data_IF_519098433843
#
_entry.id   IF_519098433843
#
_cell.length_a   1.000
_cell.length_b   1.000
_cell.length_c   1.000
_cell.angle_alpha   90.00
_cell.angle_beta   90.00
_cell.angle_gamma   90.00
#
_symmetry.space_group_name_H-M   'P 1'
#
loop_
_entity.id
_entity.type
_entity.pdbx_description
1 polymer ?
#
# COMPACT_ATOMS: atom_id res chain seq x y z
N UNK A 1 -22.98 30.66 12.78
CA UNK A 1 -23.63 28.81 12.48
C UNK A 1 -21.54 28.43 12.58
N UNK A 2 -20.51 29.00 12.96
CA UNK A 2 -19.56 28.00 12.56
C UNK A 2 -18.79 27.21 13.20
N UNK A 3 -19.22 26.46 14.81
CA UNK A 3 -18.53 25.55 15.74
C UNK A 3 -18.85 24.31 15.29
N UNK A 4 -19.63 24.29 14.87
CA UNK A 4 -20.56 22.70 14.45
C UNK A 4 -19.33 21.90 13.33
N UNK A 5 -19.48 23.06 12.38
CA UNK A 5 -19.05 22.62 10.90
C UNK A 5 -17.52 22.33 11.10
N UNK A 6 -16.80 23.00 11.96
CA UNK A 6 -15.59 23.06 11.87
C UNK A 6 -15.43 21.84 12.58
N UNK A 7 -15.80 21.11 13.92
CA UNK A 7 -15.93 20.20 14.73
C UNK A 7 -16.19 18.82 14.18
N UNK A 8 -17.38 18.83 13.24
CA UNK A 8 -18.01 17.74 12.30
C UNK A 8 -16.62 17.61 11.24
N UNK A 9 -16.20 18.32 10.65
CA UNK A 9 -14.74 17.87 9.59
C UNK A 9 -13.62 17.61 10.69
N UNK A 10 -13.59 18.23 11.30
CA UNK A 10 -11.80 17.10 12.49
C UNK A 10 -12.45 16.25 13.15
N UNK A 11 -13.27 15.83 13.57
CA UNK A 11 -14.01 14.58 14.07
C UNK A 11 -13.86 13.52 12.61
N UNK A 12 -14.28 14.10 11.23
CA UNK A 12 -14.28 13.12 10.04
C UNK A 12 -12.76 12.81 9.69
N UNK A 13 -11.81 14.04 9.48
CA UNK A 13 -10.37 13.70 9.49
C UNK A 13 -10.15 12.45 10.50
N UNK A 14 -10.02 12.43 12.05
CA UNK A 14 -9.39 12.01 12.93
C UNK A 14 -10.04 10.50 12.55
N UNK A 15 -11.05 10.29 12.48
CA UNK A 15 -11.72 9.11 12.36
C UNK A 15 -10.97 8.24 10.53
N UNK A 16 -10.80 9.08 9.89
CA UNK A 16 -9.84 8.79 9.03
C UNK A 16 -8.61 8.64 8.93
N UNK A 17 -7.60 9.57 9.65
CA UNK A 17 -6.41 9.30 10.36
C UNK A 17 -5.94 8.33 11.11
N UNK A 18 -7.36 7.36 11.95
CA UNK A 18 -7.20 6.44 13.04
C UNK A 18 -7.68 5.20 12.26
N UNK A 19 -8.37 5.10 10.60
CA UNK A 19 -8.66 3.96 10.29
C UNK A 19 -7.37 3.93 8.89
N UNK A 20 -6.75 4.71 8.92
CA UNK A 20 -5.35 5.01 8.04
C UNK A 20 -4.26 4.15 8.69
N UNK A 21 -4.47 4.90 10.52
CA UNK A 21 -3.15 4.23 11.03
C UNK A 21 -3.72 2.53 11.49
N UNK A 22 -5.23 2.32 11.89
CA UNK A 22 -5.27 0.74 11.48
C UNK A 22 -4.87 -0.38 10.30
N UNK A 23 -5.44 0.24 9.40
CA UNK A 23 -4.89 -0.18 8.15
C UNK A 23 -3.24 -0.53 8.12
N UNK A 24 -2.62 0.28 8.07
CA UNK A 24 -1.02 0.13 8.30
C UNK A 24 -0.27 -0.85 9.32
N UNK A 25 -1.25 -0.64 10.74
CA UNK A 25 -1.00 -1.46 11.62
C UNK A 25 -1.30 -3.29 11.22
N UNK A 26 -2.14 -2.83 10.43
CA UNK A 26 -3.23 -4.82 9.98
C UNK A 26 -1.95 -4.84 8.68
N UNK A 27 -1.44 -4.35 7.89
CA UNK A 27 -0.42 -4.75 7.07
C UNK A 27 0.38 -5.18 7.47
N UNK A 28 1.76 -3.89 7.70
CA UNK A 28 2.53 -4.09 8.76
C UNK A 28 2.71 -4.89 9.42
N UNK A 29 2.18 -5.39 10.65
CA UNK A 29 1.99 -7.03 11.51
C UNK A 29 1.86 -8.15 10.90
N UNK A 30 1.18 -8.16 9.69
CA UNK A 30 0.78 -9.07 9.47
C UNK A 30 2.13 -10.35 8.69
N UNK A 31 1.86 -11.07 8.86
CA UNK A 31 3.48 -12.55 9.37
C UNK A 31 3.09 -13.12 7.85
N UNK A 32 2.34 -13.01 7.24
CA UNK A 32 2.20 -13.53 5.73
C UNK A 32 2.04 -12.84 4.53
N UNK A 33 3.43 -12.39 3.72
CA UNK A 33 3.28 -11.57 3.14
C UNK A 33 2.39 -11.64 1.88
N UNK A 34 1.47 -12.83 1.56
CA UNK A 34 0.41 -12.46 0.59
C UNK A 34 -0.93 -12.10 1.19
N UNK A 35 -0.99 -12.26 2.78
CA UNK A 35 -2.16 -11.66 2.92
C UNK A 35 -1.76 -10.20 3.57
N UNK A 36 -0.89 -9.75 3.87
CA UNK A 36 0.14 -8.48 3.98
C UNK A 36 -0.41 -7.91 2.08
N UNK A 37 -0.20 -8.20 1.50
CA UNK A 37 -0.21 -7.38 -0.09
C UNK A 37 -1.82 -7.74 -0.58
N UNK A 38 -2.73 -8.35 0.19
CA UNK A 38 -3.96 -8.61 0.10
C UNK A 38 -4.50 -6.92 0.59
N UNK A 39 -4.50 -7.08 1.64
CA UNK A 39 -4.94 -5.92 2.95
C UNK A 39 -4.20 -4.85 2.31
N UNK A 40 -2.89 -4.18 1.53
CA UNK A 40 -2.61 -3.28 0.84
C UNK A 40 -3.26 -2.78 0.13
N UNK A 41 -4.03 -3.80 -0.58
CA UNK A 41 -4.69 -2.94 -2.01
C UNK A 41 -6.21 -2.35 -1.19
N UNK A 42 -6.52 -2.70 -0.04
CA UNK A 42 -7.74 -2.03 0.28
C UNK A 42 -7.61 -1.12 1.52
N UNK A 43 -7.06 -0.20 0.40
CA UNK A 43 -6.65 1.30 1.61
C UNK A 43 -8.07 2.11 1.95
N UNK A 44 -8.29 2.51 3.50
CA UNK A 44 -9.10 2.90 3.35
C UNK A 44 -9.30 4.01 2.59
N UNK A 45 -10.97 4.48 2.06
CA UNK A 45 -11.03 5.47 1.48
C UNK A 45 -10.92 6.64 1.96
N UNK A 46 -10.91 8.43 1.49
CA UNK A 46 -11.73 8.86 2.88
C UNK A 46 -13.28 9.04 1.83
N UNK A 47 -14.19 9.43 3.22
CA UNK A 47 -15.17 10.06 2.71
C UNK A 47 -15.69 10.95 2.15
N UNK A 48 -16.74 11.10 1.67
CA UNK A 48 -17.03 12.24 0.16
C UNK A 48 -16.41 13.95 0.96
N UNK A 49 -16.95 13.78 2.02
CA UNK A 49 -16.95 15.49 2.79
C UNK A 49 -14.96 15.91 3.29
N UNK A 50 -14.22 14.35 3.17
CA UNK A 50 -12.93 15.09 3.64
C UNK A 50 -12.05 15.07 1.77
N UNK A 51 -12.97 14.13 0.87
CA UNK A 51 -12.61 13.91 -0.08
C UNK A 51 -12.71 15.80 -1.41
N UNK A 52 -14.03 16.47 -1.06
CA UNK A 52 -14.11 17.62 -1.26
C UNK A 52 -13.09 18.34 -0.76
N UNK A 53 -12.46 18.40 0.58
CA UNK A 53 -11.92 19.47 1.07
C UNK A 53 -10.31 19.01 0.93
N UNK A 54 -9.74 17.91 -0.24
CA UNK A 54 -8.19 17.57 0.17
C UNK A 54 -7.63 18.42 -0.01
N UNK A 55 -7.35 19.85 -0.38
CA UNK A 55 -6.75 20.60 -0.79
C UNK A 55 -6.30 21.70 0.41
N UNK A 56 -7.07 21.48 1.26
CA UNK A 56 -7.20 22.01 2.52
C UNK A 56 -7.15 21.42 3.67
N UNK A 57 -6.59 19.63 3.95
CA UNK A 57 -6.53 19.04 4.84
C UNK A 57 -5.06 18.59 4.61
N UNK A 58 -4.27 18.66 5.52
CA UNK A 58 -2.51 17.49 4.96
C UNK A 58 -2.99 16.36 4.68
N UNK A 59 -1.92 16.00 4.34
CA UNK A 59 -2.63 14.44 3.12
C UNK A 59 -2.14 12.92 4.23
N UNK A 60 -2.76 12.29 4.99
CA UNK A 60 -1.78 11.81 5.61
C UNK A 60 -2.01 10.39 5.18
N UNK A 61 -2.72 10.09 3.91
CA UNK A 61 -3.03 9.01 3.00
C UNK A 61 -1.42 8.57 2.62
N UNK A 62 -0.76 10.09 1.96
CA UNK A 62 0.36 9.57 1.64
C UNK A 62 1.62 8.76 2.53
N UNK A 63 1.62 9.68 4.02
CA UNK A 63 2.41 9.08 4.81
C UNK A 63 1.99 7.86 4.75
N UNK A 64 0.79 7.03 5.22
CA UNK A 64 0.18 5.44 5.28
C UNK A 64 0.66 4.84 4.21
N UNK A 65 0.24 5.26 2.78
CA UNK A 65 0.97 4.42 1.74
C UNK A 65 2.72 4.73 1.63
N UNK A 66 3.31 5.25 2.23
CA UNK A 66 5.09 5.41 1.98
C UNK A 66 5.44 4.65 2.92
N UNK A 67 5.14 3.95 3.79
CA UNK A 67 5.08 3.33 5.19
C UNK A 67 5.06 1.75 4.57
N UNK A 68 3.91 1.68 3.95
CA UNK A 68 3.63 -0.09 3.77
C UNK A 68 4.02 -0.16 2.17
N UNK A 69 4.98 0.95 1.77
CA UNK A 69 5.55 0.75 0.35
C UNK A 69 6.94 0.04 0.75
N UNK A 70 7.76 0.72 1.77
CA UNK A 70 8.53 1.19 2.29
C UNK A 70 8.46 -1.04 3.41
N UNK A 71 7.87 -1.33 3.79
CA UNK A 71 7.73 -2.60 4.67
C UNK A 71 7.38 -3.55 3.51
N UNK A 72 6.71 -3.86 2.25
CA UNK A 72 5.89 -4.64 1.60
C UNK A 72 7.50 -4.86 0.57
N UNK A 73 7.82 -3.55 0.26
CA UNK A 73 9.07 -3.83 -0.82
C UNK A 73 10.37 -4.34 -0.04
N UNK A 74 10.72 -4.67 1.60
CA UNK A 74 11.53 -4.77 2.29
C UNK A 74 11.14 -6.44 2.33
N UNK A 75 10.37 -6.74 2.70
CA UNK A 75 9.59 -8.15 2.90
C UNK A 75 9.76 -8.99 1.68
N UNK A 76 9.21 -8.35 0.80
CA UNK A 76 9.37 -8.94 -0.83
C UNK A 76 10.58 -9.08 -1.31
N UNK A 77 11.65 -8.71 -0.79
CA UNK A 77 13.20 -9.09 -1.61
C UNK A 77 13.48 -9.83 -1.09
N UNK A 78 13.40 -10.15 0.53
CA UNK A 78 13.93 -11.47 1.52
C UNK A 78 12.88 -12.34 0.86
N UNK A 79 12.01 -12.55 0.62
CA UNK A 79 10.58 -13.73 0.26
C UNK A 79 12.00 -15.02 -0.78
N UNK A 80 11.25 -16.15 -0.11
CA UNK A 80 11.70 -17.41 -0.96
C UNK A 80 11.33 -17.25 -2.68
N UNK A 81 12.53 -18.02 -3.45
CA UNK A 81 12.05 -18.04 -4.76
C UNK A 81 10.75 -18.92 -5.15
N UNK A 82 10.77 -19.54 -4.51
CA UNK A 82 9.77 -20.40 -4.50
C UNK A 82 8.41 -19.65 -4.38
N UNK A 83 7.97 -18.68 -3.93
CA UNK A 83 6.55 -17.97 -3.44
C UNK A 83 6.66 -16.77 -4.37
N UNK A 84 7.95 -16.52 -4.59
CA UNK A 84 8.39 -15.49 -4.91
C UNK A 84 7.19 -15.00 -6.47
N UNK A 85 7.26 -15.97 -7.27
CA UNK A 85 5.73 -15.52 -8.80
C UNK A 85 4.83 -15.26 -8.16
N UNK A 86 4.13 -16.21 -7.13
CA UNK A 86 2.59 -15.50 -6.57
C UNK A 86 2.49 -14.66 -5.87
N UNK A 87 3.46 -13.80 -5.04
CA UNK A 87 4.14 -12.78 -4.65
C UNK A 87 3.83 -11.76 -5.46
N UNK A 88 4.92 -11.46 -6.59
CA UNK A 88 4.70 -10.46 -7.76
C UNK A 88 3.62 -10.49 -8.37
N UNK A 89 2.56 -11.71 -8.51
CA UNK A 89 1.72 -11.33 -9.63
C UNK A 89 0.54 -10.54 -8.86
N UNK A 90 0.51 -10.60 -7.16
CA UNK A 90 -0.23 -10.64 -6.12
C UNK A 90 0.22 -8.41 -6.07
N UNK A 91 1.46 -8.73 -5.61
CA UNK A 91 1.85 -7.29 -5.98
C UNK A 91 1.33 -6.29 -7.10
N UNK A 92 1.21 -6.91 -8.59
CA UNK A 92 1.03 -6.35 -9.64
C UNK A 92 -0.12 -5.66 -9.60
N UNK A 93 -0.50 -4.13 -9.85
CA UNK A 93 -2.08 -3.54 -10.03
C UNK A 93 -1.77 -2.82 -8.59
N UNK A 94 -0.42 -2.57 -8.13
CA UNK A 94 -0.77 -1.49 -7.07
C UNK A 94 0.38 -0.33 -7.06
N UNK A 95 -0.49 0.90 -8.01
CA UNK A 95 0.68 2.15 -8.04
C UNK A 95 0.43 2.65 -7.54
N UNK A 96 0.04 2.61 -5.95
CA UNK A 96 0.22 3.89 -5.11
C UNK A 96 1.06 3.21 -4.49
N UNK A 97 1.88 2.07 -4.79
CA UNK A 97 3.28 2.00 -4.21
C UNK A 97 4.26 1.82 -5.18
N UNK A 98 4.60 2.83 -5.33
CA UNK A 98 5.90 3.34 -6.07
C UNK A 98 7.11 2.10 -6.14
N UNK A 99 7.62 2.21 -4.50
CA UNK A 99 9.07 1.26 -4.66
C UNK A 99 8.88 -0.35 -4.64
N UNK A 100 7.75 -0.46 -4.42
CA UNK A 100 7.20 -1.63 -4.64
C UNK A 100 6.84 -2.05 -6.32
N UNK A 101 5.94 -1.34 -6.83
CA UNK A 101 6.00 -1.44 -8.61
C UNK A 101 7.65 -1.35 -9.09
N UNK A 102 8.44 -0.38 -8.91
CA UNK A 102 9.30 -0.55 -9.94
C UNK A 102 10.23 -1.47 -9.03
N UNK A 103 10.58 -2.36 -8.16
CA UNK A 103 10.91 -3.72 -7.98
C UNK A 103 10.60 -4.85 -8.17
N UNK A 104 9.01 -4.83 -8.28
CA UNK A 104 8.15 -6.03 -8.63
C UNK A 104 8.26 -5.99 -10.45
N UNK A 105 8.63 -4.71 -11.28
CA UNK A 105 8.79 -4.74 -13.14
C UNK A 105 9.93 -5.22 -12.99
N UNK A 106 11.35 -4.72 -12.32
CA UNK A 106 12.77 -5.52 -12.56
C UNK A 106 12.72 -6.72 -12.52
N UNK A 107 11.96 -7.01 -10.82
CA UNK A 107 12.31 -8.78 -10.68
C UNK A 107 11.42 -9.64 -11.74
N UNK A 108 10.32 -9.27 -12.13
CA UNK A 108 9.41 -10.00 -13.17
C UNK A 108 10.80 -10.41 -14.21
N UNK A 109 11.24 -8.75 -15.15
CA UNK A 109 12.12 -9.02 -16.21
C UNK A 109 13.25 -10.06 -15.55
N UNK A 110 13.69 -10.14 -14.64
CA UNK A 110 15.12 -10.94 -14.15
C UNK A 110 14.27 -12.45 -14.43
N UNK A 111 13.31 -12.71 -13.88
CA UNK A 111 12.81 -14.23 -13.78
C UNK A 111 12.45 -14.20 -15.23
N UNK A 112 12.07 -13.71 -15.89
CA UNK A 112 11.64 -14.22 -17.76
C UNK A 112 12.96 -13.81 -18.55
N UNK A 113 14.17 -13.59 -17.89
CA UNK A 113 15.22 -13.22 -18.90
C UNK A 113 15.95 -14.50 -18.62
N UNK A 114 16.05 -14.94 -17.32
CA UNK A 114 16.96 -15.88 -17.39
C UNK A 114 16.26 -17.38 -17.26
N UNK A 115 14.88 -17.74 -17.86
CA UNK A 115 14.53 -18.64 -18.10
C UNK A 115 14.76 -19.15 -19.88
N UNK A 116 15.55 -17.94 -20.80
CA UNK A 116 15.78 -18.08 -21.64
C UNK A 116 17.22 -18.20 -22.34
N UNK A 117 17.90 -18.52 -20.62
CA UNK A 117 19.59 -18.86 -21.35
C UNK A 117 19.39 -20.55 -21.29
N UNK A 118 18.87 -21.28 -20.28
CA UNK A 118 18.77 -23.22 -20.10
C UNK A 118 17.95 -23.97 -21.33
N UNK A 119 17.44 -23.19 -22.23
CA UNK A 119 16.84 -23.58 -23.30
C UNK A 119 18.01 -24.14 -25.02
N UNK A 120 19.24 -23.64 -24.67
CA UNK A 120 19.77 -24.03 -25.80
C UNK A 120 20.66 -24.76 -25.69
#
# INVERSE_FOLDING_TARGET
>A
MNNHHAMFLYNEQRRHEAALSSWVNQVCSCRDLSMALRLARHAPSAGAVLSGMRHLTNDPQSRAVQQIDAFLTQKLKKSDAEQKYDLLRLAKGMPQFRNLTAWVVEETRRCTSSSKHQAG
#
